data_IF_972797509503
#
_entry.id   IF_972797509503
#
_cell.length_a   1.000
_cell.length_b   1.000
_cell.length_c   1.000
_cell.angle_alpha   90.00
_cell.angle_beta   90.00
_cell.angle_gamma   90.00
#
_symmetry.space_group_name_H-M   'P 1'
#
loop_
_entity.id
_entity.type
_entity.pdbx_description
1 polymer ?
#
# COMPACT_ATOMS: atom_id res chain seq x y z
N UNK A 1 31.81 -18.57 -9.67
CA UNK A 1 30.54 -17.72 -9.95
C UNK A 1 29.89 -16.77 -8.92
N UNK A 2 30.19 -16.02 -8.56
CA UNK A 2 29.28 -15.23 -7.51
C UNK A 2 27.93 -15.32 -7.70
N UNK A 3 27.36 -16.50 -6.98
CA UNK A 3 26.05 -16.38 -6.82
C UNK A 3 24.80 -14.90 -6.67
N UNK A 4 24.27 -15.16 -7.32
CA UNK A 4 23.18 -13.94 -7.20
C UNK A 4 22.26 -13.53 -5.94
N UNK A 5 22.98 -14.61 -5.46
CA UNK A 5 22.37 -13.75 -3.70
C UNK A 5 23.83 -12.82 -3.24
N UNK A 6 24.57 -12.81 -3.71
CA UNK A 6 25.72 -11.72 -3.54
C UNK A 6 25.74 -10.28 -4.05
N UNK A 7 24.87 -10.17 -5.33
CA UNK A 7 24.90 -9.13 -5.87
C UNK A 7 24.80 -7.70 -4.89
N UNK A 8 25.41 -6.91 -4.41
CA UNK A 8 25.12 -5.60 -3.92
C UNK A 8 23.78 -4.74 -4.58
N UNK A 9 23.58 -4.82 -5.45
CA UNK A 9 22.33 -3.79 -6.29
C UNK A 9 21.50 -4.61 -6.04
N UNK A 10 21.50 -6.39 -6.18
CA UNK A 10 20.01 -7.10 -6.00
C UNK A 10 19.92 -6.56 -4.30
N UNK A 11 20.54 -7.14 -3.57
CA UNK A 11 20.59 -6.92 -2.25
C UNK A 11 20.00 -5.54 -1.66
N UNK A 12 20.49 -4.31 -2.26
CA UNK A 12 19.47 -2.57 -1.98
C UNK A 12 18.47 -2.94 -2.70
N UNK A 13 18.27 -3.20 -3.72
CA UNK A 13 16.93 -3.34 -4.05
C UNK A 13 15.48 -4.00 -3.34
N UNK A 14 16.31 -5.41 -2.65
CA UNK A 14 15.45 -5.89 -2.18
C UNK A 14 14.99 -5.71 -0.63
N UNK A 15 16.39 -4.94 -0.04
CA UNK A 15 16.78 -4.16 0.90
C UNK A 15 15.12 -2.98 1.12
N UNK A 16 15.10 -2.12 -0.32
CA UNK A 16 14.35 -0.86 -0.50
C UNK A 16 13.11 -1.69 -0.25
N UNK A 17 12.47 -2.80 -1.15
CA UNK A 17 11.33 -3.31 -1.15
C UNK A 17 10.93 -3.57 0.18
N UNK A 18 11.35 -4.51 0.58
CA UNK A 18 11.25 -5.26 1.74
C UNK A 18 10.86 -3.95 3.07
N UNK A 19 11.34 -3.03 3.14
CA UNK A 19 11.43 -1.67 4.14
C UNK A 19 10.04 -0.97 3.78
N UNK A 20 9.70 -0.85 2.45
CA UNK A 20 7.90 -0.35 1.91
C UNK A 20 7.39 -1.23 2.10
N UNK A 21 7.16 -2.79 2.20
CA UNK A 21 6.49 -3.49 2.69
C UNK A 21 5.95 -3.70 3.99
N UNK A 22 7.29 -3.66 5.08
CA UNK A 22 7.33 -2.94 6.43
C UNK A 22 6.42 -2.05 6.71
N UNK A 23 6.73 -1.12 6.23
CA UNK A 23 6.22 0.69 6.11
C UNK A 23 4.78 0.59 5.84
N UNK A 24 4.09 0.03 4.96
CA UNK A 24 2.81 -0.45 4.58
C UNK A 24 2.00 -1.36 5.43
N UNK A 25 2.79 -2.15 5.93
CA UNK A 25 1.93 -3.38 7.13
C UNK A 25 2.04 -2.87 8.05
N UNK A 26 2.46 -1.70 9.11
CA UNK A 26 2.57 -0.87 9.85
C UNK A 26 1.63 -0.29 10.17
N UNK A 27 1.51 0.55 8.94
CA UNK A 27 0.25 1.88 9.01
C UNK A 27 -1.41 1.40 8.83
N UNK A 28 -0.94 -0.53 7.94
CA UNK A 28 -2.15 -0.87 8.12
C UNK A 28 -2.82 -1.31 9.41
N UNK A 29 -1.92 -2.23 9.98
CA UNK A 29 -1.88 -2.71 11.19
C UNK A 29 -2.46 -1.42 12.55
N UNK A 30 -2.16 -0.58 12.24
CA UNK A 30 -2.41 0.93 13.19
C UNK A 30 -3.81 0.96 12.76
N UNK A 31 -4.77 1.00 11.45
CA UNK A 31 -5.61 1.26 10.79
C UNK A 31 -6.38 0.34 11.32
N UNK A 32 -6.00 -0.95 11.33
CA UNK A 32 -6.57 -2.19 11.45
C UNK A 32 -7.14 -2.24 13.40
N UNK A 33 -6.22 -1.93 14.14
CA UNK A 33 -6.42 -1.53 15.78
C UNK A 33 -7.38 -0.96 15.83
N UNK A 34 -7.56 0.64 15.22
CA UNK A 34 -8.09 1.52 15.67
C UNK A 34 -9.44 1.09 14.79
N UNK A 35 -9.95 0.59 13.86
CA UNK A 35 -10.89 0.16 13.38
C UNK A 35 -11.76 -0.78 14.51
N UNK A 36 -11.30 -1.51 14.69
CA UNK A 36 -11.47 -2.90 15.67
C UNK A 36 -11.83 -2.27 17.08
N UNK A 37 -11.06 -1.39 17.78
CA UNK A 37 -11.54 -0.71 18.58
C UNK A 37 -12.67 -0.08 18.77
N UNK A 38 -12.66 1.28 17.36
CA UNK A 38 -13.78 1.69 17.17
C UNK A 38 -15.33 0.77 17.06
N UNK A 39 -14.98 -0.53 16.42
CA UNK A 39 -15.89 -1.27 16.09
C UNK A 39 -16.79 -1.75 17.92
N UNK A 40 -15.78 -2.05 18.97
CA UNK A 40 -15.68 -2.81 19.94
C UNK A 40 -16.39 -1.56 20.81
N UNK A 41 -16.45 -0.20 20.38
CA UNK A 41 -17.28 0.28 21.36
C UNK A 41 -18.86 0.94 20.45
N UNK A 42 -19.12 -0.01 19.71
CA UNK A 42 -20.53 0.28 19.00
C UNK A 42 -21.43 1.72 19.26
N UNK A 43 -22.39 1.71 19.82
CA UNK A 43 -23.30 3.04 20.23
C UNK A 43 -22.08 4.39 21.07
N UNK A 44 -21.18 3.68 21.57
CA UNK A 44 -20.86 5.69 22.73
C UNK A 44 -19.28 5.79 21.63
N UNK A 45 -19.22 4.91 20.45
CA UNK A 45 -18.65 5.63 19.76
C UNK A 45 -18.76 7.31 18.90
N UNK A 46 -17.31 8.14 19.13
CA UNK A 46 -18.10 9.72 19.16
C UNK A 46 -17.95 9.92 17.52
N UNK A 47 -18.30 11.12 16.83
CA UNK A 47 -18.21 11.44 15.61
C UNK A 47 -16.62 11.96 15.33
N UNK A 48 -15.40 11.90 16.49
CA UNK A 48 -14.79 12.71 16.28
C UNK A 48 -13.39 10.85 16.60
N UNK A 49 -13.86 10.64 16.93
CA UNK A 49 -13.66 8.87 16.90
C UNK A 49 -13.70 8.29 15.52
N UNK A 50 -14.59 8.33 14.84
CA UNK A 50 -14.97 7.88 13.88
C UNK A 50 -14.26 8.78 12.69
N UNK A 51 -14.13 10.18 13.04
CA UNK A 51 -13.28 10.67 11.52
C UNK A 51 -11.50 10.02 12.05
N UNK A 52 -11.16 10.50 13.01
CA UNK A 52 -9.80 9.67 13.38
C UNK A 52 -9.22 8.27 12.93
N UNK A 53 -10.28 7.14 12.99
CA UNK A 53 -10.24 5.64 12.32
C UNK A 53 -10.59 5.71 10.93
N UNK A 54 -11.47 7.17 9.94
CA UNK A 54 -11.28 7.09 8.60
C UNK A 54 -9.88 7.48 8.80
N UNK A 55 -9.26 8.61 8.95
CA UNK A 55 -8.08 9.06 8.51
C UNK A 55 -7.12 7.71 8.63
N UNK A 56 -7.13 7.11 9.59
CA UNK A 56 -6.08 5.91 9.39
C UNK A 56 -6.56 4.71 8.45
N UNK A 57 -7.53 4.33 8.50
CA UNK A 57 -8.01 3.71 6.97
C UNK A 57 -7.70 4.37 5.85
N UNK A 58 -7.70 5.84 5.51
CA UNK A 58 -7.15 6.74 4.13
C UNK A 58 -6.05 6.57 4.18
N UNK A 59 -5.37 6.53 5.15
CA UNK A 59 -3.83 6.70 5.12
C UNK A 59 -3.26 4.93 5.07
N UNK A 60 -3.69 4.29 5.79
CA UNK A 60 -3.79 2.81 4.96
C UNK A 60 -3.84 2.38 3.39
N UNK A 61 -4.80 2.52 2.88
CA UNK A 61 -5.35 2.14 1.46
C UNK A 61 -4.23 2.95 0.81
N UNK A 62 -3.66 4.80 1.25
CA UNK A 62 -2.91 5.25 0.15
C UNK A 62 -1.65 4.79 0.41
N UNK A 63 -0.90 3.90 1.63
CA UNK A 63 0.13 3.73 1.53
C UNK A 63 -0.27 2.53 0.88
N UNK A 64 -0.60 1.71 1.22
CA UNK A 64 -0.42 0.26 0.87
C UNK A 64 -0.51 0.27 -0.58
N UNK A 65 -1.47 0.98 -1.22
CA UNK A 65 -1.98 0.87 -2.70
C UNK A 65 -0.18 1.54 -3.61
N UNK A 66 0.25 2.73 -2.52
CA UNK A 66 1.35 3.03 -3.72
C UNK A 66 2.62 1.55 -3.44
N UNK A 67 2.96 1.69 -2.27
CA UNK A 67 3.62 0.32 -2.15
C UNK A 67 3.69 -1.00 -2.75
N UNK A 68 2.18 -1.39 -3.05
CA UNK A 68 2.06 -2.75 -3.93
C UNK A 68 2.01 -2.30 -5.49
N UNK A 69 1.75 -0.93 -5.84
CA UNK A 69 2.15 -0.77 -7.11
C UNK A 69 3.96 -0.40 -7.52
N UNK A 70 4.61 0.06 -6.16
CA UNK A 70 5.79 0.49 -6.74
C UNK A 70 6.76 -1.24 -6.49
N UNK A 71 6.68 -1.90 -5.22
CA UNK A 71 7.14 -3.59 -5.66
C UNK A 71 6.75 -4.09 -6.90
N UNK A 72 5.91 -4.50 -6.90
CA UNK A 72 5.15 -4.86 -8.11
C UNK A 72 5.78 -4.24 -9.79
N UNK A 73 6.22 -3.36 -9.64
CA UNK A 73 6.40 -3.37 -10.91
C UNK A 73 8.19 -3.04 -10.32
N UNK A 74 9.02 -2.93 -9.44
CA UNK A 74 10.09 -3.29 -9.64
C UNK A 74 10.59 -4.43 -9.90
N UNK A 75 9.77 -5.33 -8.71
CA UNK A 75 10.18 -7.22 -9.20
C UNK A 75 9.70 -7.08 -10.30
N UNK A 76 9.39 -6.77 -11.27
CA UNK A 76 8.83 -6.94 -12.68
C UNK A 76 10.70 -6.58 -13.43
N UNK A 77 10.71 -5.31 -13.37
CA UNK A 77 12.60 -5.24 -13.37
C UNK A 77 13.61 -5.83 -13.63
N UNK A 78 13.87 -5.99 -11.80
CA UNK A 78 14.87 -6.89 -11.76
C UNK A 78 14.49 -8.60 -12.09
N UNK A 79 13.30 -8.95 -12.68
CA UNK A 79 13.52 -10.10 -12.91
C UNK A 79 13.58 -9.83 -14.79
N UNK A 80 12.97 -9.07 -15.30
CA UNK A 80 13.24 -8.90 -16.59
C UNK A 80 14.68 -8.40 -17.22
N UNK A 81 15.41 -8.09 -15.90
CA UNK A 81 16.92 -7.77 -16.12
C UNK A 81 17.61 -8.42 -16.11
N UNK A 82 17.37 -9.91 -15.19
CA UNK A 82 18.25 -10.69 -14.87
C UNK A 82 17.85 -12.28 -15.97
N UNK A 83 16.56 -12.53 -16.50
CA UNK A 83 16.30 -13.08 -17.23
C UNK A 83 17.02 -12.81 -18.67
N UNK A 84 17.75 -13.47 -19.23
CA UNK A 84 18.61 -13.72 -19.91
C UNK A 84 17.28 -14.15 -21.48
N UNK A 85 17.44 -13.30 -22.52
CA UNK A 85 16.64 -13.91 -23.75
C UNK A 85 15.86 -15.39 -24.50
N UNK A 86 16.31 -16.17 -23.32
CA UNK A 86 16.02 -17.70 -23.31
C UNK A 86 14.98 -18.07 -22.11
N UNK A 87 14.04 -17.46 -22.05
CA UNK A 87 12.82 -17.31 -21.31
C UNK A 87 11.65 -18.23 -22.54
N UNK A 88 12.03 -18.75 -23.28
CA UNK A 88 11.05 -19.71 -24.57
C UNK A 88 9.96 -20.09 -23.65
N UNK A 89 9.05 -19.80 -23.28
CA UNK A 89 7.89 -20.51 -22.65
C UNK A 89 7.22 -19.78 -21.28
N UNK A 90 6.76 -19.13 -21.34
CA UNK A 90 5.70 -18.38 -20.03
C UNK A 90 6.64 -18.01 -18.73
N UNK A 91 7.38 -17.61 -18.60
CA UNK A 91 8.16 -17.09 -17.61
C UNK A 91 6.94 -16.82 -16.25
N UNK A 92 7.35 -16.63 -15.07
CA UNK A 92 6.74 -16.80 -13.62
C UNK A 92 5.80 -16.67 -13.44
N UNK A 93 4.89 -15.37 -14.57
CA UNK A 93 3.89 -14.90 -14.37
C UNK A 93 3.46 -14.20 -13.46
N UNK A 94 5.32 -13.36 -13.17
CA UNK A 94 4.91 -11.91 -11.79
C UNK A 94 4.33 -11.05 -12.48
N UNK A 95 4.17 -10.77 -13.77
CA UNK A 95 3.24 -9.56 -14.67
C UNK A 95 1.69 -9.74 -13.54
N UNK A 96 1.48 -11.25 -13.07
CA UNK A 96 0.21 -11.07 -12.21
C UNK A 96 0.00 -10.13 -11.23
N UNK A 97 0.88 -10.17 -10.97
CA UNK A 97 0.91 -9.32 -9.13
C UNK A 97 0.46 -8.00 -9.65
N UNK A 98 1.67 -7.30 -10.55
CA UNK A 98 1.32 -6.01 -11.20
C UNK A 98 0.21 -5.47 -11.64
N UNK A 99 -0.65 -6.66 -12.89
CA UNK A 99 -1.92 -6.28 -13.34
C UNK A 99 -2.88 -6.14 -11.88
N UNK A 100 -2.81 -7.30 -11.29
CA UNK A 100 -3.90 -7.12 -9.90
C UNK A 100 -3.44 -5.71 -8.93
N UNK A 101 -2.21 -5.36 -8.49
CA UNK A 101 -1.91 -4.61 -7.60
C UNK A 101 -2.96 -2.86 -8.78
N UNK A 102 -2.53 -2.71 -10.26
CA UNK A 102 -3.15 -1.54 -10.57
C UNK A 102 -4.46 -1.98 -11.00
N UNK A 103 -5.28 -2.57 -11.25
CA UNK A 103 -6.90 -3.20 -10.82
C UNK A 103 -7.21 -2.99 -9.42
N UNK A 104 -6.80 -3.74 -8.19
CA UNK A 104 -6.99 -2.89 -7.10
C UNK A 104 -7.38 -1.42 -6.61
N UNK A 105 -5.99 -0.97 -7.21
CA UNK A 105 -5.80 0.64 -6.25
C UNK A 105 -6.10 1.17 -7.54
N UNK A 106 -6.56 1.16 -8.76
CA UNK A 106 -7.47 2.31 -9.53
C UNK A 106 -8.53 3.15 -8.93
N UNK A 107 -9.62 2.42 -8.31
CA UNK A 107 -10.59 3.28 -7.91
C UNK A 107 -9.99 3.82 -6.72
N UNK A 108 -8.80 3.77 -6.09
CA UNK A 108 -8.35 4.63 -5.12
C UNK A 108 -8.19 6.05 -5.17
N UNK A 109 -8.51 6.90 -5.37
CA UNK A 109 -7.97 8.48 -5.78
C UNK A 109 -7.67 8.97 -4.92
N UNK A 110 -6.11 8.84 -4.51
CA UNK A 110 -5.21 8.79 -3.96
C UNK A 110 -5.12 10.58 -3.64
N UNK A 111 -5.57 11.13 -4.10
CA UNK A 111 -5.13 12.63 -4.40
C UNK A 111 -6.68 13.05 -3.58
N UNK A 112 -7.64 12.66 -3.38
CA UNK A 112 -9.06 13.22 -2.95
C UNK A 112 -8.71 12.35 -1.31
N UNK A 113 -8.20 11.19 -1.08
CA UNK A 113 -8.23 10.88 0.08
C UNK A 113 -6.66 11.49 1.19
N UNK A 114 -6.00 11.94 0.36
CA UNK A 114 -4.92 12.69 0.84
C UNK A 114 -5.03 14.15 1.29
N UNK A 115 -6.26 14.99 0.18
CA UNK A 115 -7.06 15.70 0.66
C UNK A 115 -7.62 16.33 2.15
N UNK A 116 -8.38 14.86 2.03
CA UNK A 116 -9.44 14.70 3.41
C UNK A 116 -8.13 14.04 4.68
N UNK A 117 -7.40 13.22 4.80
CA UNK A 117 -6.29 13.44 5.48
C UNK A 117 -5.91 14.73 6.30
N UNK A 118 -5.47 15.56 5.01
CA UNK A 118 -4.83 17.05 5.37
C UNK A 118 -5.72 17.81 5.51
N UNK A 119 -7.21 18.15 5.31
CA UNK A 119 -8.42 19.03 5.91
C UNK A 119 -8.53 18.19 7.65
N UNK A 120 -8.94 17.00 8.12
CA UNK A 120 -8.79 16.50 8.91
C UNK A 120 -7.57 17.31 10.35
N UNK A 121 -6.16 16.63 9.66
CA UNK A 121 -5.27 17.51 10.34
C UNK A 121 -5.22 18.75 10.51
N UNK A 122 -4.92 19.51 9.68
CA UNK A 122 -5.32 21.02 9.08
C UNK A 122 -6.41 22.24 10.27
N UNK A 123 -7.37 21.85 9.60
CA UNK A 123 -8.90 21.93 10.36
C UNK A 123 -9.48 21.06 11.72
N UNK A 124 -9.42 20.11 11.73
CA UNK A 124 -9.65 19.38 12.41
C UNK A 124 -11.70 19.21 12.13
N UNK A 125 -11.59 18.68 10.95
CA UNK A 125 -12.54 18.80 10.56
C UNK A 125 -12.72 17.65 10.53
N UNK A 126 -14.47 17.28 11.14
CA UNK A 126 -14.77 15.96 10.79
C UNK A 126 -14.55 15.57 9.28
N UNK A 127 -13.85 14.59 8.23
CA UNK A 127 -13.70 14.18 7.56
C UNK A 127 -15.44 14.25 6.92
N UNK A 128 -15.77 14.33 5.51
CA UNK A 128 -16.96 14.40 5.40
C UNK A 128 -16.91 13.15 4.13
N UNK A 129 -16.67 11.88 4.97
CA UNK A 129 -16.62 11.03 4.42
C UNK A 129 -18.13 10.43 3.77
N UNK A 130 -17.88 11.19 2.75
CA UNK A 130 -18.78 10.56 1.28
C UNK A 130 -18.54 9.10 0.54
N UNK A 131 -18.99 8.26 1.56
CA UNK A 131 -19.27 6.91 0.69
C UNK A 131 -19.55 7.13 -1.01
N UNK A 132 -18.53 8.19 -1.44
CA UNK A 132 -19.05 8.00 -3.30
C UNK A 132 -19.97 6.59 -3.09
N UNK A 133 -21.26 6.36 -3.49
CA UNK A 133 -22.22 5.24 -3.73
C UNK A 133 -21.19 4.85 -5.04
#
# INVERSE_FOLDING_TARGET
PVGSGDDPYLLLAYGELATAAHAAAAVVERATDALARGLHAEWSLTLEERADISVLVAAAETVTGRAAVHITTRILELVDGTAGADSRGGGPGFDRFWRNARALTAPTRADHRLRDIGDHYLNGTHARLTLLA
#
